data_IF_264753753200
#
_entry.id   IF_264753753200
#
_cell.length_a   1.000
_cell.length_b   1.000
_cell.length_c   1.000
_cell.angle_alpha   90.00
_cell.angle_beta   90.00
_cell.angle_gamma   90.00
#
_symmetry.space_group_name_H-M   'P 1'
#
loop_
_entity.id
_entity.type
_entity.pdbx_description
1 polymer ?
#
# COMPACT_ATOMS: atom_id res chain seq x y z
N UNK A 1 -8.18 1.89 -3.63
CA UNK A 1 -8.78 0.80 -2.60
C UNK A 1 -9.92 1.39 -1.76
N UNK A 2 -10.66 0.62 -1.23
CA UNK A 2 -12.22 1.16 -1.19
C UNK A 2 -12.34 2.00 -0.01
N UNK A 3 -13.61 2.95 0.19
CA UNK A 3 -13.80 3.68 1.20
C UNK A 3 -14.02 3.49 2.53
N UNK A 4 -13.89 3.94 3.11
CA UNK A 4 -14.37 4.02 4.75
C UNK A 4 -14.50 5.83 5.09
N UNK A 5 -15.59 6.16 5.15
CA UNK A 5 -15.98 7.66 4.95
C UNK A 5 -15.22 8.02 4.35
N UNK A 6 -14.61 9.32 4.90
CA UNK A 6 -13.38 10.38 3.52
C UNK A 6 -11.86 9.36 3.29
N UNK A 7 -12.03 8.45 4.22
CA UNK A 7 -10.42 7.30 4.23
C UNK A 7 -10.13 6.42 3.15
N UNK A 8 -9.38 6.07 2.75
CA UNK A 8 -9.25 4.24 2.57
C UNK A 8 -9.87 3.30 3.75
N UNK A 9 -10.07 2.20 3.29
CA UNK A 9 -10.58 1.52 3.89
C UNK A 9 -9.22 0.18 4.82
N UNK A 10 -8.94 0.56 5.99
CA UNK A 10 -7.79 -0.37 6.59
C UNK A 10 -8.00 -1.77 6.23
N UNK A 11 -7.25 -2.74 5.91
CA UNK A 11 -7.27 -4.13 6.40
C UNK A 11 -6.33 -4.96 5.04
N UNK A 12 -6.37 -6.05 5.15
CA UNK A 12 -5.61 -7.29 4.59
C UNK A 12 -6.04 -7.52 3.27
N UNK A 13 -6.88 -6.95 2.57
CA UNK A 13 -6.97 -7.09 1.13
C UNK A 13 -6.64 -6.49 0.64
N UNK A 14 -6.22 -7.11 -1.02
CA UNK A 14 -5.77 -6.77 -2.07
C UNK A 14 -6.61 -4.79 -2.64
N UNK A 15 -7.67 -4.93 -1.99
CA UNK A 15 -8.30 -3.45 -1.92
C UNK A 15 -8.48 -2.74 -0.64
N UNK A 16 -7.78 -3.49 0.56
CA UNK A 16 -7.69 -2.37 1.26
C UNK A 16 -6.07 -1.63 1.92
N UNK A 17 -5.98 -0.60 2.51
CA UNK A 17 -4.94 -0.15 3.01
C UNK A 17 -3.78 -1.15 4.28
N UNK A 18 -3.51 -2.29 3.37
CA UNK A 18 -2.34 -2.90 4.77
C UNK A 18 -1.95 -3.92 3.20
N UNK A 19 -1.19 -5.41 3.72
CA UNK A 19 -0.51 -6.16 3.59
C UNK A 19 -0.96 -7.37 4.03
N UNK A 20 -1.23 -8.18 2.85
CA UNK A 20 -1.79 -9.93 2.44
C UNK A 20 -0.23 -10.73 3.04
N UNK A 21 -0.71 -11.75 3.72
CA UNK A 21 0.18 -12.77 3.35
C UNK A 21 -0.89 -14.32 2.90
N UNK A 22 -0.20 -14.77 2.09
CA UNK A 22 1.15 -14.69 1.16
C UNK A 22 1.86 -14.05 0.21
N UNK A 23 0.71 -12.73 0.03
CA UNK A 23 0.70 -12.33 -1.52
C UNK A 23 1.94 -11.07 -1.52
N UNK A 24 1.79 -10.40 -0.27
CA UNK A 24 2.27 -9.40 -0.02
C UNK A 24 3.80 -9.29 0.28
N UNK A 25 3.49 -9.67 1.70
CA UNK A 25 4.93 -10.37 2.43
C UNK A 25 4.67 -11.87 2.62
N UNK A 26 5.66 -12.38 2.80
CA UNK A 26 6.21 -14.00 3.68
C UNK A 26 6.74 -13.20 5.05
N UNK A 27 6.20 -13.77 6.28
CA UNK A 27 6.48 -13.51 7.56
C UNK A 27 7.51 -14.74 7.66
N UNK A 28 9.04 -14.48 8.51
CA UNK A 28 9.54 -15.61 8.95
C UNK A 28 8.99 -16.77 10.08
N UNK A 29 9.50 -17.79 10.55
CA UNK A 29 9.07 -18.54 11.48
C UNK A 29 8.97 -17.93 12.47
N UNK A 30 9.42 -16.78 12.97
CA UNK A 30 9.22 -15.74 14.30
C UNK A 30 7.89 -14.78 13.94
N UNK A 31 7.59 -14.41 12.47
CA UNK A 31 6.26 -13.74 12.10
C UNK A 31 6.54 -12.46 11.79
N UNK A 32 7.89 -12.36 11.64
CA UNK A 32 8.72 -10.91 11.23
C UNK A 32 8.64 -11.03 9.76
N UNK A 33 8.32 -9.57 9.39
CA UNK A 33 8.36 -9.12 8.15
C UNK A 33 10.11 -8.36 7.78
N UNK A 34 10.47 -8.45 7.24
CA UNK A 34 11.69 -8.22 6.67
C UNK A 34 11.55 -7.03 5.48
N UNK A 35 13.00 -5.84 5.50
CA UNK A 35 13.22 -4.83 4.23
C UNK A 35 13.85 -5.79 3.20
N UNK A 36 13.27 -5.08 2.11
CA UNK A 36 13.72 -5.93 1.01
C UNK A 36 12.43 -7.50 0.78
N UNK A 37 11.79 -7.76 1.50
CA UNK A 37 10.37 -8.77 1.94
C UNK A 37 9.10 -9.05 1.33
N UNK A 38 9.46 -7.85 0.46
CA UNK A 38 7.93 -7.12 0.06
C UNK A 38 7.24 -5.74 0.86
N UNK A 39 5.88 -5.73 0.76
CA UNK A 39 4.95 -4.49 1.06
C UNK A 39 3.98 -4.18 0.49
N UNK A 40 3.23 -3.16 0.30
CA UNK A 40 2.19 -2.70 0.02
C UNK A 40 2.04 -2.50 -1.90
N UNK A 41 1.66 -2.97 -2.59
CA UNK A 41 2.16 -2.38 -3.87
C UNK A 41 1.22 -1.02 -4.26
N UNK A 42 2.09 0.03 -4.69
CA UNK A 42 2.10 1.44 -4.95
C UNK A 42 2.50 1.45 -6.39
N UNK A 43 1.58 2.82 -7.25
CA UNK A 43 2.25 3.22 -8.59
C UNK A 43 2.44 4.80 -7.95
N UNK A 44 4.02 5.31 -8.23
CA UNK A 44 4.35 6.27 -7.88
C UNK A 44 4.17 7.26 -8.94
N UNK A 45 3.70 8.58 -9.01
CA UNK A 45 3.48 9.83 -9.54
C UNK A 45 2.52 10.07 -10.64
N UNK A 46 1.89 8.60 -11.69
CA UNK A 46 0.95 8.84 -12.48
C UNK A 46 -0.23 8.03 -12.15
N UNK A 47 -1.34 8.01 -11.71
CA UNK A 47 -2.31 7.57 -11.69
C UNK A 47 -3.30 6.39 -13.04
N UNK A 48 -2.07 6.95 -13.92
CA UNK A 48 -2.57 6.40 -15.68
C UNK A 48 -1.55 4.95 -15.57
N UNK A 49 -0.76 4.97 -14.91
CA UNK A 49 -0.10 3.71 -14.76
C UNK A 49 -0.45 2.49 -13.81
N UNK A 50 -1.43 2.98 -12.89
CA UNK A 50 -2.22 1.70 -12.36
C UNK A 50 -2.50 0.95 -13.29
N UNK A 51 -2.70 -0.59 -13.18
CA UNK A 51 -2.93 -1.71 -13.86
C UNK A 51 -4.37 -1.29 -14.09
N UNK A 52 -4.76 -1.49 -15.06
CA UNK A 52 -6.80 -1.30 -15.89
C UNK A 52 -7.80 -1.76 -14.55
N UNK A 53 -7.70 -3.08 -14.35
CA UNK A 53 -8.24 -3.66 -13.45
C UNK A 53 -7.91 -2.69 -11.98
N UNK A 54 -7.17 -2.25 -11.71
CA UNK A 54 -6.89 -1.35 -10.33
C UNK A 54 -7.55 0.17 -10.40
N UNK A 55 -7.67 0.41 -11.57
CA UNK A 55 -7.47 2.10 -11.85
C UNK A 55 -9.56 2.61 -12.28
N UNK A 56 -9.91 3.39 -11.46
CA UNK A 56 -11.21 3.35 -12.13
C UNK A 56 -11.83 4.00 -13.80
N UNK A 57 -12.95 3.89 -13.71
CA UNK A 57 -13.41 4.69 -15.76
C UNK A 57 -13.02 5.39 -15.70
N UNK A 58 -12.70 6.64 -14.83
CA UNK A 58 -12.66 8.04 -14.90
C UNK A 58 -10.64 8.60 -15.05
N UNK A 59 -10.15 7.09 -15.09
CA UNK A 59 -8.50 6.50 -15.46
C UNK A 59 -8.36 6.17 -16.17
N UNK A 60 -9.57 5.62 -17.21
CA UNK A 60 -9.83 4.95 -17.99
C UNK A 60 -9.63 3.16 -17.85
N UNK A 61 -9.56 2.87 -17.24
CA UNK A 61 -9.37 1.34 -16.43
C UNK A 61 -10.83 0.59 -15.95
N UNK A 62 -11.06 -0.52 -15.54
CA UNK A 62 -12.19 -1.01 -15.20
C UNK A 62 -12.06 -1.71 -13.52
N UNK A 63 -11.57 -0.88 -12.84
CA UNK A 63 -11.67 -1.05 -11.63
C UNK A 63 -12.79 -0.12 -10.53
N UNK A 64 -13.07 -0.80 -9.39
CA UNK A 64 -14.13 -0.26 -8.94
C UNK A 64 -13.87 0.82 -7.36
N UNK A 65 -12.50 0.74 -7.15
CA UNK A 65 -12.39 1.54 -5.97
C UNK A 65 -11.47 3.22 -6.66
N UNK A 66 -11.80 3.83 -6.13
CA UNK A 66 -11.00 5.25 -6.40
C UNK A 66 -9.38 5.15 -5.89
N UNK A 67 -8.60 5.76 -6.92
CA UNK A 67 -7.21 6.26 -6.48
C UNK A 67 -7.03 6.87 -5.13
N UNK A 68 -6.25 6.63 -4.40
CA UNK A 68 -5.68 7.36 -2.94
C UNK A 68 -4.45 7.32 -3.51
N UNK A 69 -3.66 8.85 -2.90
CA UNK A 69 -2.56 9.44 -3.18
C UNK A 69 -2.06 9.89 -1.68
N UNK A 70 -0.70 9.81 -1.77
CA UNK A 70 0.24 9.81 -0.13
C UNK A 70 1.26 10.44 -0.63
N UNK A 71 1.64 11.63 0.16
CA UNK A 71 3.29 12.25 -0.23
C UNK A 71 3.95 11.29 0.92
N UNK A 72 4.99 10.79 0.15
CA UNK A 72 5.94 9.88 0.42
C UNK A 72 6.88 10.70 1.98
N UNK A 73 6.91 11.94 2.05
CA UNK A 73 7.11 12.48 3.58
C UNK A 73 6.06 11.79 4.80
N UNK A 74 5.19 11.99 4.22
CA UNK A 74 3.81 11.44 5.42
C UNK A 74 3.90 9.52 5.86
N UNK A 75 4.86 9.18 5.11
CA UNK A 75 5.23 7.73 5.33
C UNK A 75 5.86 7.27 6.71
N UNK A 76 6.47 8.86 7.29
CA UNK A 76 7.25 8.45 8.18
C UNK A 76 8.12 7.68 8.48
N UNK A 77 9.15 7.15 9.29
CA UNK A 77 10.62 6.65 9.72
C UNK A 77 10.34 5.72 9.68
N UNK A 78 9.38 4.82 9.72
CA UNK A 78 9.08 3.33 9.87
C UNK A 78 8.33 2.17 8.93
N UNK A 79 8.41 3.07 7.73
CA UNK A 79 7.99 2.42 6.49
C UNK A 79 9.24 3.31 5.22
N UNK A 80 8.73 2.32 4.04
CA UNK A 80 10.41 2.96 2.98
C UNK A 80 9.00 3.07 1.62
N UNK A 81 9.46 3.52 1.01
CA UNK A 81 8.92 3.79 -0.38
C UNK A 81 9.82 2.81 -1.05
N UNK A 82 9.66 1.88 -1.99
CA UNK A 82 10.56 0.63 -2.44
C UNK A 82 10.61 1.37 -3.97
N UNK A 83 11.08 1.51 -4.91
CA UNK A 83 10.67 1.32 -6.44
C UNK A 83 11.08 -0.08 -7.05
N UNK A 84 10.74 -0.80 -7.27
CA UNK A 84 10.93 -2.53 -8.25
C UNK A 84 10.61 -2.30 -9.24
N UNK A 85 9.84 -1.40 -10.06
CA UNK A 85 9.87 -1.23 -11.39
C UNK A 85 9.47 0.10 -11.98
N UNK A 86 9.42 0.58 -13.27
CA UNK A 86 9.27 1.99 -13.81
C UNK A 86 8.40 2.43 -13.35
N UNK A 87 6.77 1.85 -12.64
CA UNK A 87 5.84 2.32 -12.26
C UNK A 87 4.91 1.29 -11.39
N UNK A 88 5.65 0.69 -10.35
CA UNK A 88 5.51 0.46 -9.52
C UNK A 88 6.90 0.25 -8.65
N UNK A 89 6.25 -0.22 -6.97
CA UNK A 89 6.80 0.07 -5.96
C UNK A 89 6.44 -0.25 -5.02
N UNK A 90 6.83 -0.90 -3.73
CA UNK A 90 6.01 -1.22 -2.59
C UNK A 90 6.37 -0.09 -1.33
N UNK A 91 5.87 -0.15 -0.27
CA UNK A 91 5.37 0.52 0.71
C UNK A 91 5.76 -0.87 1.80
N UNK A 92 6.89 -1.03 2.46
CA UNK A 92 7.60 -1.95 2.71
C UNK A 92 7.98 -1.56 4.43
N UNK A 93 8.56 -2.12 5.46
CA UNK A 93 8.94 -1.89 6.82
C UNK A 93 10.40 -1.09 7.02
N UNK A 94 10.54 -0.70 7.07
CA UNK A 94 12.15 0.18 7.57
C UNK A 94 13.05 -0.61 8.17
N UNK A 95 12.68 -2.22 8.97
CA UNK A 95 13.55 -2.58 9.64
C UNK A 95 12.47 -4.01 9.94
N UNK A 96 13.42 -4.96 10.42
CA UNK A 96 12.51 -6.34 10.84
C UNK A 96 11.58 -5.81 11.90
N UNK A 97 10.27 -6.07 11.78
CA UNK A 97 9.16 -5.93 12.63
C UNK A 97 8.12 -6.94 12.64
N UNK A 98 7.69 -7.31 13.47
CA UNK A 98 5.89 -8.13 13.80
C UNK A 98 4.98 -7.97 12.62
N UNK A 99 4.56 -8.72 11.72
CA UNK A 99 3.26 -8.51 10.67
C UNK A 99 2.46 -7.51 11.37
N UNK A 100 1.75 -7.80 12.25
CA UNK A 100 0.25 -7.32 13.30
C UNK A 100 1.40 -5.39 13.32
N UNK A 101 2.43 -5.55 14.06
CA UNK A 101 2.92 -4.33 14.09
C UNK A 101 3.01 -3.50 12.16
N UNK A 102 3.34 -3.83 11.30
CA UNK A 102 3.59 -3.53 9.95
C UNK A 102 2.08 -3.03 9.54
N UNK A 103 1.49 -4.27 10.07
CA UNK A 103 -0.43 -3.74 9.39
C UNK A 103 -0.70 -2.25 9.69
N UNK A 104 -0.16 -2.32 11.51
CA UNK A 104 -0.93 -1.22 12.34
C UNK A 104 -0.15 0.21 11.78
N UNK A 105 1.09 0.18 11.67
CA UNK A 105 1.82 0.95 11.01
C UNK A 105 1.38 1.73 9.61
N UNK A 106 1.05 0.25 8.99
CA UNK A 106 0.31 0.87 7.66
C UNK A 106 -1.04 1.92 7.84
N UNK A 107 -1.71 1.29 8.34
CA UNK A 107 -2.70 2.08 8.92
C UNK A 107 -3.14 3.16 9.92
N UNK A 108 -1.90 3.28 10.47
CA UNK A 108 -1.72 4.77 10.67
C UNK A 108 -1.47 5.46 9.73
N UNK A 109 -1.09 5.11 8.71
CA UNK A 109 -1.04 6.37 7.51
C UNK A 109 -2.53 6.89 7.08
N UNK A 110 -3.39 6.16 7.18
CA UNK A 110 -4.54 6.53 6.71
C UNK A 110 -5.28 8.10 6.78
N UNK A 111 -4.35 8.62 7.55
CA UNK A 111 -5.02 10.41 8.18
C UNK A 111 -4.47 10.50 6.86
N UNK A 112 -3.66 10.76 5.98
CA UNK A 112 -2.28 11.20 4.78
C UNK A 112 -2.68 10.65 3.56
N UNK A 113 -4.04 9.85 3.44
CA UNK A 113 -4.22 9.78 1.98
C UNK A 113 -5.07 10.43 2.16
N UNK A 114 -5.27 11.32 0.35
CA UNK A 114 -5.91 11.49 0.11
C UNK A 114 -6.87 11.15 -1.30
N UNK A 115 -8.22 11.68 -1.82
CA UNK A 115 -7.82 11.54 -2.92
C UNK A 115 -7.29 11.90 -4.65
N UNK A 116 -6.98 10.97 -5.16
CA UNK A 116 -6.14 11.56 -6.58
C UNK A 116 -6.53 12.39 -7.67
#
# INVERSE_FOLDING_TARGET
>A
MKVDGDRPQVGDSARQLGVREPDDVVPDDEGKVHPGGGGMSVTPDDPWELPPYRRPEEYGGTGKDPVWRIDEDQLGSSLNFVPDAVFHGVIEPAAAVQLSMFRATLAETQPYWSLA
#
